data_IF_156306560796
#
_entry.id   IF_156306560796
#
_cell.length_a   1.000
_cell.length_b   1.000
_cell.length_c   1.000
_cell.angle_alpha   90.00
_cell.angle_beta   90.00
_cell.angle_gamma   90.00
#
_symmetry.space_group_name_H-M   'P 1'
#
loop_
_entity.id
_entity.type
_entity.pdbx_description
1 polymer ?
#
# COMPACT_ATOMS: atom_id res chain seq x y z
N UNK A 1 -6.18 19.92 77.39
CA UNK A 1 -6.74 19.24 78.30
C UNK A 1 -6.86 17.64 78.08
N UNK A 2 -5.15 16.83 78.56
CA UNK A 2 -5.16 15.86 79.68
C UNK A 2 -5.15 14.60 79.22
N UNK A 3 -3.78 14.11 79.62
CA UNK A 3 -3.31 13.24 80.75
C UNK A 3 -4.13 11.35 79.92
N UNK A 4 -2.91 10.41 80.60
CA UNK A 4 -2.16 9.94 80.88
C UNK A 4 -1.77 8.79 80.31
N UNK A 5 -1.03 8.13 79.81
CA UNK A 5 -0.11 6.86 80.62
C UNK A 5 -0.04 6.00 81.17
N UNK A 6 0.69 5.04 81.05
CA UNK A 6 1.08 3.95 81.66
C UNK A 6 1.59 2.60 80.75
N UNK A 7 2.94 2.54 80.86
CA UNK A 7 3.78 2.03 81.89
C UNK A 7 3.64 0.31 82.25
N UNK A 8 4.23 -0.65 81.56
CA UNK A 8 5.72 -1.40 81.92
C UNK A 8 5.33 -2.50 81.88
N UNK A 9 6.24 -4.07 81.70
CA UNK A 9 6.79 -4.71 82.45
C UNK A 9 7.80 -5.72 81.61
N UNK A 10 8.57 -5.61 80.88
CA UNK A 10 9.82 -6.36 81.17
C UNK A 10 9.61 -8.42 81.40
N UNK A 11 9.91 -9.05 80.85
CA UNK A 11 10.89 -10.19 81.41
C UNK A 11 12.07 -10.72 80.53
N UNK A 12 13.39 -11.24 80.66
CA UNK A 12 14.27 -11.75 80.37
C UNK A 12 14.24 -12.75 79.53
N UNK A 13 15.07 -12.87 78.51
CA UNK A 13 16.05 -13.93 78.13
C UNK A 13 16.38 -15.53 78.61
N UNK A 14 16.91 -16.20 77.77
CA UNK A 14 18.10 -15.94 76.79
C UNK A 14 18.45 -16.40 75.75
N UNK A 15 19.92 -16.30 75.01
CA UNK A 15 20.29 -17.09 73.71
C UNK A 15 20.63 -18.11 73.59
N UNK A 16 20.44 -18.80 72.45
CA UNK A 16 21.65 -19.93 72.04
C UNK A 16 21.78 -18.81 70.00
N UNK A 17 23.24 -19.64 70.05
CA UNK A 17 23.91 -19.23 69.05
C UNK A 17 23.93 -20.37 67.88
N UNK A 18 23.40 -20.03 66.96
CA UNK A 18 23.47 -21.16 65.26
C UNK A 18 23.79 -20.16 64.24
N UNK A 19 25.34 -20.47 63.86
CA UNK A 19 25.70 -20.11 62.82
C UNK A 19 25.26 -20.45 61.21
N UNK A 20 24.74 -19.81 60.12
CA UNK A 20 24.08 -20.39 58.88
C UNK A 20 24.12 -18.95 57.36
N UNK A 21 25.49 -19.12 57.31
CA UNK A 21 25.63 -18.29 56.05
C UNK A 21 24.25 -19.18 54.70
N UNK A 22 23.33 -18.04 54.87
CA UNK A 22 22.41 -18.59 53.50
C UNK A 22 22.68 -16.75 52.44
N UNK A 23 23.67 -16.46 51.84
CA UNK A 23 23.51 -15.57 50.86
C UNK A 23 22.36 -15.81 49.75
N UNK A 24 21.20 -15.27 49.83
CA UNK A 24 20.31 -14.90 49.46
C UNK A 24 20.38 -14.56 47.80
N UNK A 25 20.27 -15.14 47.26
CA UNK A 25 20.46 -15.60 45.39
C UNK A 25 18.92 -15.03 45.06
N UNK A 26 18.76 -13.47 45.52
CA UNK A 26 17.35 -13.01 44.90
C UNK A 26 18.06 -11.59 44.03
N UNK A 27 17.23 -11.84 42.81
CA UNK A 27 17.46 -10.90 41.92
C UNK A 27 17.82 -11.39 40.33
N UNK A 28 17.41 -12.29 40.04
CA UNK A 28 17.87 -12.93 38.42
C UNK A 28 16.77 -13.30 37.67
N UNK A 29 15.52 -13.41 38.14
CA UNK A 29 14.25 -14.22 37.65
C UNK A 29 13.54 -13.01 37.13
N UNK A 30 13.38 -11.86 37.18
CA UNK A 30 12.26 -10.94 36.88
C UNK A 30 12.97 -10.15 35.04
N UNK A 31 14.51 -10.36 35.10
CA UNK A 31 15.28 -9.82 33.97
C UNK A 31 15.20 -11.38 32.53
N UNK A 32 14.60 -11.84 33.00
CA UNK A 32 14.86 -13.43 32.37
C UNK A 32 13.72 -13.40 31.33
N UNK A 33 13.05 -13.32 32.01
CA UNK A 33 11.32 -13.57 31.52
C UNK A 33 10.92 -12.53 30.60
N UNK A 34 11.74 -11.73 29.74
CA UNK A 34 11.05 -10.75 28.54
C UNK A 34 11.81 -10.72 27.82
N UNK A 35 12.81 -11.72 27.70
CA UNK A 35 13.46 -12.39 26.25
C UNK A 35 12.89 -13.04 25.23
N UNK A 36 11.27 -12.34 25.26
CA UNK A 36 10.63 -12.79 23.76
C UNK A 36 11.78 -12.88 22.29
N UNK A 37 11.85 -14.01 22.31
CA UNK A 37 12.65 -13.86 21.01
C UNK A 37 12.24 -13.23 19.67
N UNK A 38 12.30 -11.94 19.54
CA UNK A 38 12.46 -11.14 18.80
C UNK A 38 11.92 -11.84 17.04
N UNK A 39 10.72 -11.80 16.44
CA UNK A 39 10.53 -13.02 15.55
C UNK A 39 10.91 -11.23 13.64
N UNK A 40 11.15 -11.73 13.08
CA UNK A 40 11.19 -11.36 11.83
C UNK A 40 10.14 -10.39 11.32
N UNK A 41 9.07 -10.58 11.54
CA UNK A 41 7.83 -10.06 11.78
C UNK A 41 7.72 -8.70 12.73
N UNK A 42 8.48 -8.87 14.27
CA UNK A 42 8.51 -7.92 14.66
C UNK A 42 8.99 -6.72 14.09
N UNK A 43 10.50 -7.14 13.40
CA UNK A 43 11.36 -5.96 12.61
C UNK A 43 10.48 -5.36 11.74
N UNK A 44 9.91 -6.05 10.84
CA UNK A 44 9.17 -5.62 9.84
C UNK A 44 8.31 -4.20 10.21
N UNK A 45 7.36 -5.10 11.61
CA UNK A 45 6.33 -3.84 12.07
C UNK A 45 7.10 -2.64 12.57
N UNK A 46 8.53 -2.75 13.26
CA UNK A 46 8.99 -1.69 13.80
C UNK A 46 9.61 -0.49 12.29
N UNK A 47 10.15 -1.44 11.23
CA UNK A 47 10.40 -0.53 9.84
C UNK A 47 8.40 -0.01 9.71
N UNK A 48 8.17 -0.24 9.50
CA UNK A 48 6.67 -0.08 9.15
C UNK A 48 6.13 1.83 9.75
N UNK A 49 6.45 1.40 11.50
CA UNK A 49 6.39 2.58 12.33
C UNK A 49 7.33 3.71 11.45
N UNK A 50 9.04 3.40 11.88
CA UNK A 50 9.75 4.30 11.17
C UNK A 50 9.34 4.92 10.04
N UNK A 51 9.24 4.26 9.30
CA UNK A 51 8.80 4.66 7.59
C UNK A 51 7.58 5.70 7.38
N UNK A 52 6.57 4.96 8.34
CA UNK A 52 5.60 5.98 8.51
C UNK A 52 5.53 7.36 9.22
N UNK A 53 6.61 7.53 10.46
CA UNK A 53 7.03 8.71 11.00
C UNK A 53 8.44 9.44 10.30
N UNK A 54 9.09 8.83 9.84
CA UNK A 54 10.50 10.01 9.58
C UNK A 54 11.03 9.35 8.07
N UNK A 55 10.05 8.52 7.45
CA UNK A 55 10.45 8.56 5.71
C UNK A 55 11.34 7.00 5.88
N UNK A 56 11.49 6.31 4.91
CA UNK A 56 13.01 5.48 4.52
C UNK A 56 14.41 5.99 4.64
N UNK A 57 14.61 7.15 5.03
CA UNK A 57 15.82 7.62 5.15
C UNK A 57 15.93 7.65 6.03
N UNK A 58 15.12 7.64 6.98
CA UNK A 58 15.33 7.51 8.15
C UNK A 58 15.43 5.90 9.42
N UNK A 59 15.31 5.10 7.79
CA UNK A 59 15.50 3.67 8.19
C UNK A 59 16.92 3.16 7.82
N UNK A 60 16.98 2.46 9.01
CA UNK A 60 19.09 1.59 9.10
C UNK A 60 18.25 0.51 10.06
N UNK A 61 19.52 -0.51 10.28
CA UNK A 61 19.58 -1.65 10.69
C UNK A 61 19.31 -1.30 12.47
N UNK A 62 20.52 -0.68 12.78
CA UNK A 62 21.04 0.07 13.84
C UNK A 62 19.69 0.84 14.49
N UNK A 63 18.96 1.90 13.62
CA UNK A 63 17.50 2.52 14.76
C UNK A 63 16.63 1.27 14.63
N UNK A 64 16.14 0.17 13.77
CA UNK A 64 15.19 -0.68 14.06
C UNK A 64 15.53 -1.35 15.28
N UNK A 65 16.37 -1.67 15.48
CA UNK A 65 17.21 -2.99 16.62
C UNK A 65 16.75 -1.88 18.09
N UNK A 66 17.08 -0.39 17.71
CA UNK A 66 17.24 0.41 18.80
C UNK A 66 15.45 0.70 19.20
N UNK A 67 14.88 0.56 18.66
CA UNK A 67 13.51 1.00 18.50
C UNK A 67 12.50 0.07 18.96
N UNK A 68 13.67 -1.69 18.61
CA UNK A 68 13.14 -2.58 19.41
C UNK A 68 13.77 -2.80 20.93
N UNK A 69 14.66 -1.59 20.96
CA UNK A 69 15.65 -2.07 22.63
C UNK A 69 16.24 -3.11 22.49
N UNK A 70 17.12 -3.64 21.21
CA UNK A 70 18.08 -4.46 20.81
C UNK A 70 19.07 -4.25 20.07
N UNK A 71 20.26 -5.29 20.49
CA UNK A 71 21.10 -4.74 19.69
C UNK A 71 21.43 -4.95 17.96
N UNK A 72 21.73 -4.56 17.54
CA UNK A 72 21.61 -4.30 15.76
C UNK A 72 21.74 -6.00 15.60
N UNK A 73 22.63 -6.63 15.97
CA UNK A 73 23.28 -7.41 15.78
C UNK A 73 21.84 -8.90 15.58
N UNK A 74 20.72 -8.14 16.45
CA UNK A 74 19.55 -8.98 16.50
C UNK A 74 18.49 -8.99 15.25
N UNK A 75 18.99 -7.53 14.58
CA UNK A 75 18.59 -7.61 13.31
C UNK A 75 18.96 -8.37 12.10
N UNK A 76 20.53 -8.40 12.09
CA UNK A 76 21.39 -9.15 11.30
C UNK A 76 21.28 -10.70 10.87
N UNK A 77 20.14 -11.28 12.57
CA UNK A 77 20.11 -12.55 12.58
C UNK A 77 18.84 -13.10 11.65
N UNK A 78 18.22 -12.17 11.18
CA UNK A 78 16.70 -12.53 10.51
C UNK A 78 16.81 -11.72 8.93
N UNK A 79 17.71 -10.37 8.95
CA UNK A 79 17.56 -9.89 7.74
C UNK A 79 19.59 -9.01 7.12
N UNK A 80 19.79 -9.84 5.94
CA UNK A 80 21.54 -9.78 5.13
C UNK A 80 21.49 -8.27 5.67
N UNK A 81 20.69 -7.61 5.19
CA UNK A 81 21.14 -5.89 4.69
C UNK A 81 19.76 -5.20 4.71
N UNK A 82 19.80 -3.98 4.94
CA UNK A 82 19.36 -2.96 4.94
C UNK A 82 18.01 -3.37 3.47
N UNK A 83 17.89 -3.82 2.74
CA UNK A 83 17.41 -3.88 1.43
C UNK A 83 16.63 -5.14 1.72
N UNK A 84 17.18 -5.65 1.92
CA UNK A 84 16.17 -6.98 2.21
C UNK A 84 14.91 -6.54 3.10
N UNK A 85 15.25 -5.87 4.36
CA UNK A 85 14.31 -5.54 5.35
C UNK A 85 13.55 -4.74 4.74
N UNK A 86 14.11 -3.94 3.78
CA UNK A 86 12.80 -2.67 3.45
C UNK A 86 11.94 -3.47 2.35
N UNK A 87 12.62 -4.05 1.43
CA UNK A 87 11.45 -5.28 0.52
C UNK A 87 11.00 -5.93 1.49
N UNK A 88 10.92 -6.66 2.44
CA UNK A 88 10.10 -7.37 3.36
C UNK A 88 8.82 -6.64 3.78
N UNK A 89 9.40 -5.22 4.27
CA UNK A 89 8.47 -4.13 5.24
C UNK A 89 7.35 -3.65 4.04
N UNK A 90 8.12 -3.44 2.84
CA UNK A 90 7.01 -2.65 1.50
C UNK A 90 6.22 -3.99 1.03
N UNK A 91 6.86 -5.01 1.07
CA UNK A 91 5.82 -6.70 0.87
C UNK A 91 4.48 -6.54 1.75
N UNK A 92 4.90 -6.28 3.51
CA UNK A 92 4.15 -6.39 4.23
C UNK A 92 2.90 -5.00 4.14
N UNK A 93 3.58 -4.13 4.12
CA UNK A 93 2.51 -3.21 3.61
C UNK A 93 1.71 -3.16 2.28
N UNK A 94 1.84 -3.69 1.41
CA UNK A 94 1.39 -4.01 0.24
C UNK A 94 0.02 -4.99 0.98
N UNK A 95 0.40 -6.09 2.02
CA UNK A 95 -0.96 -6.87 2.65
C UNK A 95 -1.79 -6.54 3.46
N UNK A 96 -1.18 -5.14 3.94
CA UNK A 96 -1.58 -5.02 4.76
C UNK A 96 -3.27 -4.50 4.85
N UNK A 97 -3.54 -3.46 3.62
CA UNK A 97 -4.35 -2.93 3.30
C UNK A 97 -5.50 -3.88 2.63
N UNK A 98 -6.70 -3.74 2.78
CA UNK A 98 -7.80 -4.34 1.87
C UNK A 98 -8.43 -3.54 0.34
N UNK A 99 -7.10 -3.97 -0.01
CA UNK A 99 -6.92 -3.23 -1.72
C UNK A 99 -7.73 -3.66 -2.31
N UNK A 100 -8.38 -5.27 -2.52
CA UNK A 100 -8.68 -6.14 -3.70
C UNK A 100 -10.48 -5.65 -3.16
N UNK A 101 -11.43 -4.77 -3.89
CA UNK A 101 -12.67 -4.91 -4.01
C UNK A 101 -12.91 -6.21 -4.28
N UNK A 102 -14.67 -5.93 -3.30
CA UNK A 102 -15.79 -7.24 -3.56
C UNK A 102 -15.68 -7.59 -5.26
N UNK A 103 -16.11 -8.87 -4.99
CA UNK A 103 -16.53 -9.42 -6.78
C UNK A 103 -17.46 -9.06 -7.47
N UNK A 104 -18.03 -8.59 -6.62
CA UNK A 104 -20.02 -8.91 -7.03
C UNK A 104 -20.24 -7.16 -7.60
N UNK A 105 -19.25 -6.83 -8.39
CA UNK A 105 -19.76 -5.18 -9.50
C UNK A 105 -19.19 -5.52 -10.71
N UNK A 106 -19.34 -4.40 -11.62
CA UNK A 106 -18.67 -4.42 -12.74
C UNK A 106 -17.79 -4.46 -13.01
N UNK A 107 -16.89 -4.74 -14.03
CA UNK A 107 -15.28 -5.37 -13.88
C UNK A 107 -14.58 -3.63 -13.81
N UNK A 108 -15.54 -2.47 -14.84
CA UNK A 108 -15.22 -1.30 -14.69
C UNK A 108 -15.00 -0.35 -13.00
N UNK A 109 -16.10 -1.21 -12.52
CA UNK A 109 -16.45 -0.22 -10.88
C UNK A 109 -15.21 -0.74 -10.04
N UNK A 110 -14.83 -1.91 -10.27
CA UNK A 110 -13.86 -3.08 -10.06
C UNK A 110 -12.62 -2.58 -9.89
N UNK A 111 -12.12 -2.17 -11.43
CA UNK A 111 -10.79 -1.36 -11.26
C UNK A 111 -10.82 -0.28 -11.10
N UNK A 112 -11.72 0.80 -10.69
CA UNK A 112 -11.90 2.14 -10.16
C UNK A 112 -11.56 1.99 -8.64
N UNK A 113 -12.63 1.10 -8.06
CA UNK A 113 -12.30 1.03 -6.78
C UNK A 113 -10.85 0.54 -6.25
N UNK A 114 -10.27 -0.16 -6.73
CA UNK A 114 -8.90 -0.84 -6.97
C UNK A 114 -8.27 0.37 -6.60
N UNK A 115 -8.16 0.75 -7.76
CA UNK A 115 -7.35 1.92 -8.27
C UNK A 115 -7.41 3.54 -6.79
N UNK A 116 -8.44 3.42 -6.74
CA UNK A 116 -8.92 4.50 -5.74
C UNK A 116 -8.68 4.28 -4.46
N UNK A 117 -8.41 2.95 -3.53
CA UNK A 117 -7.89 2.68 -2.92
C UNK A 117 -6.00 1.97 -2.89
N UNK A 118 -5.75 2.17 -3.55
CA UNK A 118 -4.40 1.98 -3.94
C UNK A 118 -3.76 3.46 -3.68
N UNK A 119 -4.48 4.59 -4.35
CA UNK A 119 -4.26 6.16 -4.19
C UNK A 119 -4.35 6.46 -2.71
N UNK A 120 -5.52 6.01 -1.92
CA UNK A 120 -6.11 6.30 -0.24
C UNK A 120 -4.47 6.03 -0.10
N UNK A 121 -4.40 4.64 0.02
CA UNK A 121 -3.14 3.59 0.97
C UNK A 121 -1.83 4.80 0.24
N UNK A 122 -1.73 4.98 -0.77
CA UNK A 122 -0.15 5.30 -1.25
C UNK A 122 -0.72 7.05 -0.40
N UNK A 123 -1.47 7.57 -0.83
CA UNK A 123 -1.20 8.97 -0.22
C UNK A 123 -1.27 9.25 1.19
N UNK A 124 -2.21 8.27 1.64
CA UNK A 124 -2.13 8.27 3.66
C UNK A 124 -0.30 8.06 3.76
N UNK A 125 0.19 7.42 3.12
CA UNK A 125 1.44 6.86 3.56
C UNK A 125 2.81 7.23 2.73
N UNK A 126 2.88 8.55 2.41
CA UNK A 126 4.13 9.18 1.50
C UNK A 126 5.16 8.91 1.75
N UNK A 127 5.53 7.99 2.46
CA UNK A 127 7.28 7.94 3.09
C UNK A 127 7.56 6.24 2.53
N UNK A 128 6.55 6.10 1.62
CA UNK A 128 6.80 4.90 1.12
C UNK A 128 7.17 5.03 -0.62
N UNK A 129 7.09 6.08 -1.31
CA UNK A 129 6.54 6.23 -2.93
C UNK A 129 8.26 6.32 -3.15
N UNK A 130 9.34 6.34 -2.36
CA UNK A 130 11.18 6.09 -2.86
C UNK A 130 11.13 4.72 -3.31
N UNK A 131 10.24 3.97 -2.42
CA UNK A 131 10.83 2.76 -2.18
C UNK A 131 9.86 1.89 -3.94
N UNK A 132 9.12 1.99 -3.84
CA UNK A 132 8.26 1.40 -4.86
C UNK A 132 8.90 1.80 -6.48
N UNK A 133 9.82 2.77 -6.27
CA UNK A 133 10.60 3.05 -7.69
C UNK A 133 11.92 1.83 -7.74
N UNK A 134 12.20 1.58 -6.76
CA UNK A 134 13.58 0.83 -6.62
C UNK A 134 13.63 -0.63 -5.99
N UNK A 135 12.45 -1.17 -4.97
CA UNK A 135 12.40 -2.68 -4.68
C UNK A 135 11.52 -3.25 -6.07
N UNK A 136 12.24 -4.90 -5.58
CA UNK A 136 11.31 -5.75 -6.62
C UNK A 136 9.89 -6.15 -5.81
N UNK A 137 8.88 -6.58 -6.49
CA UNK A 137 7.62 -6.83 -5.91
C UNK A 137 7.93 -7.92 -5.17
N UNK A 138 7.26 -8.15 -3.77
CA UNK A 138 7.52 -8.98 -2.78
C UNK A 138 6.10 -10.26 -3.23
N UNK A 139 5.65 -11.15 -2.80
CA UNK A 139 4.60 -12.13 -2.54
C UNK A 139 3.60 -11.48 -2.61
N UNK A 140 3.06 -10.58 -1.43
CA UNK A 140 1.68 -9.85 -1.78
C UNK A 140 1.42 -9.17 -2.89
N UNK A 141 2.49 -8.19 -3.43
CA UNK A 141 2.21 -7.61 -4.38
C UNK A 141 2.05 -8.45 -5.89
N UNK A 142 3.31 -9.54 -6.22
CA UNK A 142 2.28 -10.61 -6.99
C UNK A 142 1.08 -11.24 -6.68
N UNK A 143 0.77 -11.51 -5.73
CA UNK A 143 -0.56 -12.23 -5.33
C UNK A 143 -1.80 -10.71 -6.03
N UNK A 144 -1.53 -9.44 -5.91
CA UNK A 144 -2.29 -8.17 -6.25
C UNK A 144 -2.12 -8.38 -7.40
N UNK A 145 -0.95 -8.26 -8.19
CA UNK A 145 -0.81 -8.53 -9.67
C UNK A 145 -1.67 -9.29 -10.40
N UNK A 146 -1.68 -10.69 -9.85
CA UNK A 146 -2.55 -12.19 -10.37
C UNK A 146 -3.86 -11.83 -10.06
N UNK A 147 -4.90 -11.63 -9.16
CA UNK A 147 -5.75 -10.99 -8.51
C UNK A 147 -6.31 -10.29 -9.90
N UNK A 148 -5.98 -8.91 -10.13
CA UNK A 148 -6.29 -8.56 -11.36
C UNK A 148 -6.12 -8.76 -12.62
N UNK A 149 -5.14 -9.59 -12.80
CA UNK A 149 -4.92 -10.45 -14.60
C UNK A 149 -6.37 -10.99 -14.20
N UNK A 150 -6.56 -12.02 -13.26
CA UNK A 150 -7.38 -13.33 -13.21
C UNK A 150 -8.47 -12.75 -13.35
N UNK A 151 -8.99 -11.39 -12.64
CA UNK A 151 -10.18 -10.49 -12.32
C UNK A 151 -10.48 -10.30 -14.13
N UNK A 152 -9.42 -9.60 -14.94
CA UNK A 152 -9.73 -9.08 -16.15
C UNK A 152 -9.90 -10.13 -17.09
N UNK A 153 -9.12 -11.50 -16.85
CA UNK A 153 -9.13 -12.39 -18.00
C UNK A 153 -10.51 -13.36 -17.63
N UNK A 154 -11.23 -13.49 -16.55
CA UNK A 154 -12.87 -13.80 -16.34
C UNK A 154 -14.29 -12.78 -17.31
N UNK A 155 -13.33 -11.65 -17.69
CA UNK A 155 -14.38 -10.66 -18.55
C UNK A 155 -14.21 -11.02 -20.09
N UNK A 156 -12.83 -11.64 -20.09
CA UNK A 156 -12.38 -12.01 -21.33
C UNK A 156 -11.30 -11.79 -21.96
N UNK A 157 -10.44 -10.60 -21.16
CA UNK A 157 -8.88 -10.02 -21.56
C UNK A 157 -8.32 -11.19 -21.85
N UNK A 158 -7.24 -11.34 -22.53
CA UNK A 158 -6.54 -11.63 -22.90
C UNK A 158 -5.19 -11.37 -21.57
N UNK A 159 -4.47 -12.31 -21.04
CA UNK A 159 -3.61 -12.22 -20.11
C UNK A 159 -2.68 -11.13 -20.21
N UNK A 160 -2.20 -11.09 -21.63
CA UNK A 160 -1.27 -9.48 -22.17
C UNK A 160 -1.52 -8.76 -21.88
N UNK A 161 -3.20 -8.24 -22.02
CA UNK A 161 -4.13 -6.84 -22.28
C UNK A 161 -4.03 -7.07 -20.55
N UNK A 162 -4.71 -7.71 -19.95
CA UNK A 162 -4.08 -7.46 -18.37
C UNK A 162 -3.61 -6.97 -17.55
N UNK A 163 -2.04 -7.48 -18.07
CA UNK A 163 -0.86 -7.35 -17.31
C UNK A 163 -0.37 -6.18 -17.51
N UNK A 164 -0.57 -5.55 -19.34
CA UNK A 164 -0.40 -3.79 -19.82
C UNK A 164 -1.21 -2.90 -18.95
N UNK A 165 -2.66 -3.42 -18.77
CA UNK A 165 -3.56 -2.69 -18.04
C UNK A 165 -3.16 -2.65 -16.60
N UNK A 166 -2.84 -3.38 -15.63
CA UNK A 166 -2.07 -4.11 -14.57
C UNK A 166 -0.87 -2.46 -14.35
N UNK A 167 -0.03 -2.70 -15.23
CA UNK A 167 1.33 -1.66 -15.16
C UNK A 167 0.85 -0.41 -15.63
N UNK A 168 -0.45 -0.12 -16.33
CA UNK A 168 -1.19 1.00 -16.70
C UNK A 168 -1.36 1.60 -15.66
N UNK A 169 -2.06 0.54 -15.29
CA UNK A 169 -3.03 1.47 -13.86
C UNK A 169 -1.55 1.63 -12.59
N UNK A 170 -0.92 1.25 -12.34
CA UNK A 170 -0.25 1.49 -11.45
C UNK A 170 0.95 2.73 -11.93
N UNK A 171 1.10 3.19 -13.12
CA UNK A 171 1.43 4.18 -13.34
C UNK A 171 0.78 5.10 -13.05
N UNK A 172 -0.59 5.10 -13.54
CA UNK A 172 -1.39 6.35 -13.02
C UNK A 172 -1.62 6.34 -11.80
N UNK A 173 -1.74 5.28 -10.64
CA UNK A 173 -2.07 6.07 -9.13
C UNK A 173 -0.37 6.90 -9.16
N UNK A 174 -0.12 5.89 -9.41
CA UNK A 174 1.66 6.18 -8.16
C UNK A 174 2.13 7.73 -8.88
N UNK A 175 1.16 8.29 -10.46
CA UNK A 175 1.42 9.53 -10.55
C UNK A 175 0.77 10.42 -10.14
N UNK A 176 -0.62 10.23 -9.71
CA UNK A 176 -1.67 10.62 -9.12
C UNK A 176 -0.92 10.93 -7.69
N UNK A 177 -0.49 10.21 -7.17
CA UNK A 177 0.04 10.14 -5.92
C UNK A 177 1.25 11.06 -5.55
N UNK A 178 2.50 11.31 -6.21
CA UNK A 178 3.31 12.02 -7.00
C UNK A 178 2.72 13.74 -7.23
N UNK A 179 1.77 13.92 -7.82
CA UNK A 179 1.29 14.71 -8.66
C UNK A 179 0.73 15.92 -7.21
N UNK A 180 0.14 15.31 -6.19
CA UNK A 180 -0.45 15.66 -5.14
C UNK A 180 -1.66 16.79 -4.92
N UNK A 181 -2.73 16.10 -5.80
CA UNK A 181 -3.94 16.89 -5.85
C UNK A 181 -4.52 17.49 -7.40
N UNK A 182 -5.77 17.64 -7.42
CA UNK A 182 -6.04 18.26 -8.51
C UNK A 182 -5.11 18.92 -9.55
N UNK A 183 -4.99 18.90 -11.06
CA UNK A 183 -4.01 19.54 -11.87
C UNK A 183 -5.13 19.83 -13.18
N UNK A 184 -4.66 20.99 -13.17
CA UNK A 184 -5.20 21.74 -14.12
C UNK A 184 -5.01 23.34 -13.83
N UNK A 185 -5.22 24.27 -14.31
CA UNK A 185 -5.34 25.63 -14.50
C UNK A 185 -6.75 26.18 -14.05
N UNK A 186 -6.74 26.61 -12.07
CA UNK A 186 -7.79 27.35 -12.10
C UNK A 186 -8.77 28.02 -12.85
N UNK A 187 -9.85 28.33 -12.65
CA UNK A 187 -10.65 29.63 -13.98
C UNK A 187 -9.72 31.32 -13.34
N UNK A 188 -8.94 31.09 -12.32
CA UNK A 188 -8.51 32.37 -12.19
C UNK A 188 -7.24 32.14 -12.42
N UNK A 189 -6.19 31.06 -12.57
CA UNK A 189 -5.33 31.29 -13.95
C UNK A 189 -5.10 31.34 -15.28
N UNK A 190 -6.40 31.05 -15.72
CA UNK A 190 -7.17 31.10 -17.50
C UNK A 190 -6.74 32.43 -17.98
N UNK A 191 -6.84 33.35 -17.42
CA UNK A 191 -7.06 34.92 -17.72
C UNK A 191 -5.43 35.34 -17.63
N UNK A 192 -4.79 34.93 -16.90
CA UNK A 192 -3.20 35.05 -16.46
C UNK A 192 -2.26 34.56 -17.40
N UNK A 193 -2.56 33.10 -18.00
CA UNK A 193 -2.12 32.38 -18.94
C UNK A 193 -2.40 33.05 -20.49
N UNK A 194 -3.61 33.49 -20.75
CA UNK A 194 -3.97 33.77 -22.11
C UNK A 194 -3.16 35.23 -22.11
N UNK A 195 -3.02 36.16 -21.43
CA UNK A 195 -2.85 37.25 -21.18
C UNK A 195 -1.22 37.41 -21.73
N UNK A 196 0.32 36.69 -20.63
CA UNK A 196 0.98 36.53 -20.94
C UNK A 196 1.93 35.29 -21.98
N UNK A 197 0.80 34.36 -22.48
CA UNK A 197 1.00 33.99 -23.88
C UNK A 197 1.79 34.65 -24.50
N UNK A 198 2.96 33.87 -25.34
CA UNK A 198 3.54 34.41 -26.40
C UNK A 198 2.68 35.23 -27.22
N UNK A 199 3.12 36.29 -27.90
CA UNK A 199 2.02 37.00 -29.09
C UNK A 199 2.26 36.35 -30.11
N UNK A 200 0.89 35.54 -30.41
CA UNK A 200 1.17 34.54 -31.50
C UNK A 200 0.54 33.34 -31.19
N UNK A 201 -0.20 32.97 -29.86
CA UNK A 201 -0.80 32.09 -29.33
C UNK A 201 -1.78 31.46 -30.54
N UNK A 202 -1.11 30.35 -31.21
CA UNK A 202 -2.41 30.09 -32.58
C UNK A 202 -3.89 29.28 -31.75
N UNK A 203 -4.67 28.87 -33.15
CA UNK A 203 -5.86 28.56 -32.01
C UNK A 203 -5.96 27.41 -31.24
N UNK A 204 -5.15 27.07 -31.39
CA UNK A 204 -5.15 25.24 -30.82
C UNK A 204 -4.81 25.40 -29.40
N UNK A 205 -3.86 27.25 -28.93
CA UNK A 205 -3.70 27.48 -27.53
C UNK A 205 -4.96 27.93 -26.82
N UNK A 206 -5.52 28.74 -27.32
CA UNK A 206 -6.50 29.56 -27.23
C UNK A 206 -7.90 28.41 -27.21
N UNK A 207 -8.55 27.46 -27.99
CA UNK A 207 -9.03 26.11 -27.47
C UNK A 207 -9.02 25.33 -26.46
N UNK A 208 -7.66 25.37 -26.42
CA UNK A 208 -7.01 24.60 -24.79
C UNK A 208 -7.84 25.67 -23.81
N UNK A 209 -6.95 26.85 -24.02
CA UNK A 209 -7.87 27.72 -22.39
C UNK A 209 -9.52 27.28 -22.02
N UNK A 210 -10.09 27.50 -22.99
CA UNK A 210 -11.75 27.25 -23.59
C UNK A 210 -11.97 25.74 -22.68
N UNK A 211 -11.64 24.93 -23.46
CA UNK A 211 -11.41 23.65 -22.95
C UNK A 211 -11.11 23.55 -21.44
N UNK A 212 -9.79 24.13 -20.36
CA UNK A 212 -9.72 23.92 -19.64
C UNK A 212 -10.52 24.77 -18.31
N UNK A 213 -10.99 25.74 -19.08
CA UNK A 213 -12.02 26.65 -18.37
C UNK A 213 -13.09 25.75 -18.38
N UNK A 214 -13.50 25.46 -19.24
CA UNK A 214 -14.73 24.22 -19.03
C UNK A 214 -14.85 22.72 -18.55
N UNK A 215 -13.87 22.37 -18.58
CA UNK A 215 -13.55 21.05 -18.05
C UNK A 215 -13.54 21.43 -16.56
N UNK A 216 -12.64 22.51 -15.84
CA UNK A 216 -12.87 22.82 -14.63
C UNK A 216 -10.92 21.80 -13.94
N UNK A 217 -10.52 21.63 -12.44
CA UNK A 217 -9.92 21.03 -11.69
C UNK A 217 -10.29 19.31 -12.23
N UNK A 218 -9.22 18.61 -12.61
CA UNK A 218 -9.72 16.89 -12.81
C UNK A 218 -8.48 16.75 -12.16
N UNK A 219 -9.03 15.48 -10.95
CA UNK A 219 -8.35 14.85 -10.32
C UNK A 219 -7.62 13.88 -11.38
N UNK A 220 -5.96 13.62 -11.16
CA UNK A 220 -5.65 12.84 -12.43
C UNK A 220 -5.77 11.24 -12.04
N UNK A 221 -5.81 10.55 -11.08
CA UNK A 221 -6.42 9.63 -11.20
C UNK A 221 -7.44 9.13 -12.05
N UNK A 222 -8.63 9.96 -12.06
CA UNK A 222 -10.07 9.69 -12.93
C UNK A 222 -10.02 9.82 -14.46
N UNK A 223 -8.47 11.34 -14.64
CA UNK A 223 -8.25 11.13 -15.91
C UNK A 223 -7.92 9.79 -16.63
N UNK A 224 -7.11 9.56 -15.53
CA UNK A 224 -6.10 7.97 -16.31
C UNK A 224 -6.73 6.53 -16.10
N UNK A 225 -7.74 7.02 -15.16
CA UNK A 225 -8.62 5.51 -15.53
C UNK A 225 -9.45 5.73 -16.42
N UNK A 226 -9.80 6.69 -16.59
CA UNK A 226 -10.78 6.94 -17.85
C UNK A 226 -10.45 6.33 -19.33
N UNK A 227 -9.23 7.04 -19.46
CA UNK A 227 -8.36 6.36 -20.81
C UNK A 227 -8.38 4.70 -20.83
N UNK A 228 -7.88 4.58 -19.47
CA UNK A 228 -7.53 2.94 -18.97
C UNK A 228 -8.95 1.80 -19.20
N UNK A 229 -10.18 2.63 -18.97
CA UNK A 229 -11.08 2.09 -18.75
C UNK A 229 -11.76 1.81 -20.65
N UNK A 230 -11.87 2.64 -21.04
CA UNK A 230 -11.77 3.47 -22.19
C UNK A 230 -11.31 2.43 -23.45
N UNK A 231 -10.09 2.28 -23.59
CA UNK A 231 -8.91 1.52 -24.17
C UNK A 231 -9.93 0.24 -23.83
N UNK A 232 -9.71 -0.25 -22.76
CA UNK A 232 -10.36 -1.87 -22.06
C UNK A 232 -11.80 -1.92 -22.87
N UNK A 233 -12.94 -1.25 -22.52
CA UNK A 233 -13.91 -1.34 -23.34
C UNK A 233 -14.01 -1.47 -24.96
N UNK A 234 -13.14 -0.73 -25.64
CA UNK A 234 -12.99 -0.86 -26.49
C UNK A 234 -12.65 -2.27 -27.24
N UNK A 235 -11.37 -2.40 -26.52
CA UNK A 235 -11.08 -3.68 -26.71
C UNK A 235 -12.01 -5.24 -26.88
N UNK A 236 -12.54 -4.83 -26.20
CA UNK A 236 -13.79 -5.89 -25.63
C UNK A 236 -14.37 -6.08 -26.89
N UNK A 237 -15.35 -4.52 -27.09
CA UNK A 237 -16.04 -4.56 -28.42
C UNK A 237 -15.80 -5.34 -29.88
N UNK A 238 -14.24 -4.91 -29.98
CA UNK A 238 -13.45 -5.11 -30.70
C UNK A 238 -13.88 -6.81 -31.15
N UNK A 239 -13.40 -7.37 -30.02
CA UNK A 239 -13.61 -9.02 -29.98
C UNK A 239 -15.07 -9.45 -29.80
N UNK A 240 -15.63 -8.75 -29.69
CA UNK A 240 -17.02 -9.25 -29.91
C UNK A 240 -17.53 -9.26 -31.21
N UNK A 241 -17.29 -8.26 -32.12
CA UNK A 241 -17.32 -7.91 -33.07
C UNK A 241 -16.95 -9.16 -34.33
N UNK A 242 -15.76 -9.64 -33.84
CA UNK A 242 -14.56 -10.41 -35.26
C UNK A 242 -15.41 -12.04 -34.66
N UNK A 243 -15.98 -12.29 -33.17
CA UNK A 243 -15.98 -13.93 -33.25
C UNK A 243 -17.42 -13.94 -33.66
N UNK A 244 -18.20 -12.66 -33.66
CA UNK A 244 -19.85 -12.59 -34.41
C UNK A 244 -19.46 -13.06 -35.90
N UNK A 245 -19.00 -12.06 -36.76
CA UNK A 245 -18.38 -12.62 -37.96
C UNK A 245 -17.48 -13.69 -38.50
N UNK A 246 -16.86 -14.60 -37.76
CA UNK A 246 -16.29 -15.17 -38.08
C UNK A 246 -17.47 -16.81 -37.62
N UNK A 247 -18.89 -16.40 -37.50
CA UNK A 247 -19.55 -17.50 -36.96
C UNK A 247 -19.88 -18.22 -38.87
N UNK A 248 -19.78 -19.39 -39.27
CA UNK A 248 -20.30 -19.83 -40.73
C UNK A 248 -21.63 -19.93 -40.47
N UNK A 249 -22.28 -19.29 -41.39
CA UNK A 249 -23.62 -19.12 -41.33
C UNK A 249 -24.05 -21.05 -42.06
N UNK A 250 -24.79 -21.54 -40.84
CA UNK A 250 -25.36 -22.77 -40.49
C UNK A 250 -26.17 -23.07 -41.49
N UNK A 251 -25.78 -24.20 -42.63
CA UNK A 251 -25.93 -24.41 -44.00
C UNK A 251 -27.44 -24.60 -43.76
N UNK A 252 -28.72 -24.33 -44.12
CA UNK A 252 -29.96 -24.66 -44.08
C UNK A 252 -29.90 -26.13 -45.52
N UNK A 253 -29.85 -27.45 -44.28
CA UNK A 253 -30.23 -28.50 -44.84
C UNK A 253 -31.04 -27.58 -45.63
N UNK A 254 -31.83 -27.99 -46.90
CA UNK A 254 -32.90 -28.34 -47.59
C UNK A 254 -33.83 -29.19 -47.57
N UNK A 255 -35.02 -29.76 -47.95
CA UNK A 255 -35.74 -30.59 -47.57
C UNK A 255 -34.91 -32.20 -48.91
N UNK A 256 -34.83 -33.04 -48.72
CA UNK A 256 -34.60 -34.67 -49.48
C UNK A 256 -36.07 -34.75 -49.96
N UNK A 257 -36.29 -34.32 -50.90
CA UNK A 257 -37.56 -35.17 -51.42
C UNK A 257 -37.87 -36.54 -52.00
N UNK A 258 -37.88 -37.83 -51.30
CA UNK A 258 -37.98 -38.69 -51.62
C UNK A 258 -39.19 -39.17 -52.64
N UNK A 259 -38.51 -39.41 -53.67
CA UNK A 259 -39.39 -40.79 -55.19
C UNK A 259 -38.88 -41.38 -54.81
#
# INVERSE_FOLDING_TARGET
MSKRSGRAATARGPAVAGDGAGRGRAGKSDADATRRSLSPGDFIAATLELVDTHGVGAVSMRRVAEHLGVSPMAAYRHFRDKEELLVRALDAFAGRAELIPREQMPWTDWVRALARTMYDTLAAHPGWMPLLRSLRAGTNAAALTRTFVERLVREGFTAEVSLRAWFALNQVVIGAVCMGGPVGLTPADAPAAAADGPRGAGPVVLAMGEVMARIGPVEPLDVGLGFIIDALQSQLAGQRLSKTEGRPARATRGPQDTN
#
